data_IF_285883354627
#
_entry.id   IF_285883354627
#
_cell.length_a   1.000
_cell.length_b   1.000
_cell.length_c   1.000
_cell.angle_alpha   90.00
_cell.angle_beta   90.00
_cell.angle_gamma   90.00
#
_symmetry.space_group_name_H-M   'P 1'
#
loop_
_entity.id
_entity.type
_entity.pdbx_description
1 polymer ?
#
# COMPACT_ATOMS: atom_id res chain seq x y z
N UNK A 1 18.11 -5.85 33.20
CA UNK A 1 16.38 -7.06 32.45
C UNK A 1 16.61 -8.25 32.79
N UNK A 2 15.55 -9.08 32.77
CA UNK A 2 15.14 -10.37 32.27
C UNK A 2 14.94 -10.41 30.78
N UNK A 3 15.91 -10.89 29.97
CA UNK A 3 15.25 -11.27 28.59
C UNK A 3 14.07 -12.17 28.50
N UNK A 4 12.59 -11.41 28.11
CA UNK A 4 11.13 -12.30 28.01
C UNK A 4 11.17 -12.06 26.45
N UNK A 5 10.99 -13.15 25.69
CA UNK A 5 10.24 -13.30 24.50
C UNK A 5 8.80 -12.99 24.65
N UNK A 6 8.41 -12.05 24.00
CA UNK A 6 6.93 -11.68 24.17
C UNK A 6 7.06 -11.24 22.65
N UNK A 7 5.26 -11.41 22.37
CA UNK A 7 4.76 -11.24 20.52
C UNK A 7 4.79 -9.98 21.20
N UNK A 8 4.64 -9.36 19.35
CA UNK A 8 4.35 -7.94 19.18
C UNK A 8 2.82 -7.65 19.62
N UNK A 9 2.10 -8.37 19.77
CA UNK A 9 0.77 -8.08 20.16
C UNK A 9 0.75 -8.01 21.45
N UNK A 10 1.12 -9.05 21.96
CA UNK A 10 1.50 -9.12 23.76
C UNK A 10 2.25 -7.63 24.14
N UNK A 11 3.72 -7.45 23.54
CA UNK A 11 4.20 -5.84 23.43
C UNK A 11 3.36 -5.00 23.43
N UNK A 12 3.19 -5.01 22.30
CA UNK A 12 2.08 -3.45 22.41
C UNK A 12 0.75 -3.40 23.29
N UNK A 13 0.02 -4.49 23.53
CA UNK A 13 -0.79 -4.40 24.71
C UNK A 13 -0.46 -4.05 26.34
N UNK A 14 0.93 -4.47 26.42
CA UNK A 14 1.76 -4.28 27.71
C UNK A 14 2.78 -2.65 27.69
N UNK A 15 3.09 -2.12 26.36
CA UNK A 15 3.31 -0.68 26.39
C UNK A 15 2.17 -0.14 26.52
N UNK A 16 1.03 -0.27 26.19
CA UNK A 16 -0.34 1.07 26.06
C UNK A 16 -0.94 0.48 27.88
N UNK A 17 -0.65 0.32 28.78
CA UNK A 17 -0.69 0.19 29.72
C UNK A 17 0.30 1.04 30.63
N UNK A 18 1.44 1.26 29.70
CA UNK A 18 2.21 2.49 30.32
C UNK A 18 2.37 3.63 29.87
N UNK A 19 2.36 3.79 28.32
CA UNK A 19 2.35 4.52 27.62
C UNK A 19 1.38 5.13 26.44
N UNK A 20 1.41 6.30 26.40
CA UNK A 20 0.13 6.77 25.72
C UNK A 20 0.05 6.44 24.22
N UNK A 21 -0.67 5.86 23.97
CA UNK A 21 -1.42 5.48 22.36
C UNK A 21 -1.78 6.58 21.92
N UNK A 22 -0.61 6.81 20.32
CA UNK A 22 -1.23 8.02 19.97
C UNK A 22 -1.54 7.48 18.80
N UNK A 23 -3.23 8.09 18.07
CA UNK A 23 -3.40 7.61 16.72
C UNK A 23 -2.99 8.50 15.57
N UNK A 24 -1.97 7.75 15.01
CA UNK A 24 -1.66 8.66 13.82
C UNK A 24 -2.05 7.90 12.58
N UNK A 25 -2.98 8.76 12.06
CA UNK A 25 -3.62 8.37 10.51
C UNK A 25 -4.37 7.27 10.73
N UNK A 26 -4.33 5.81 10.13
CA UNK A 26 -4.86 4.10 10.01
C UNK A 26 -4.12 4.25 11.64
N UNK A 27 -2.90 4.29 12.03
CA UNK A 27 -2.03 3.66 12.80
C UNK A 27 -2.09 4.21 14.26
N UNK A 28 -2.14 3.05 15.37
CA UNK A 28 -2.12 3.25 16.59
C UNK A 28 -0.59 3.21 16.83
N UNK A 29 0.03 3.75 17.59
CA UNK A 29 1.30 4.01 17.58
C UNK A 29 1.92 4.56 19.14
N UNK A 30 2.48 3.76 19.96
CA UNK A 30 3.10 3.84 20.82
C UNK A 30 4.65 3.90 20.83
N UNK A 31 4.90 4.87 21.48
CA UNK A 31 6.75 5.60 21.53
C UNK A 31 7.44 5.14 22.98
N UNK A 32 7.59 4.00 22.97
CA UNK A 32 8.37 3.45 24.44
C UNK A 32 9.70 4.26 24.18
N UNK A 33 10.15 4.61 25.63
CA UNK A 33 11.16 4.87 25.92
C UNK A 33 12.01 3.90 27.01
N UNK A 34 13.36 4.08 26.90
CA UNK A 34 13.84 2.64 27.57
C UNK A 34 13.94 1.66 27.48
N UNK A 35 13.07 1.13 26.04
CA UNK A 35 12.82 -0.45 25.57
C UNK A 35 14.05 -0.68 24.37
N UNK A 36 14.57 -1.93 24.32
CA UNK A 36 15.31 -2.12 23.31
C UNK A 36 14.68 -3.44 22.53
N UNK A 37 15.34 -3.46 21.75
CA UNK A 37 14.65 -4.98 20.95
C UNK A 37 15.97 -5.30 20.02
N UNK A 38 16.04 -6.77 19.55
CA UNK A 38 17.38 -7.63 19.57
C UNK A 38 17.11 -7.62 17.66
N UNK A 39 17.83 -6.68 17.39
CA UNK A 39 18.16 -6.62 15.28
C UNK A 39 19.22 -7.89 15.27
N UNK A 40 19.42 -7.55 13.44
CA UNK A 40 20.69 -8.42 12.57
C UNK A 40 21.60 -8.18 13.57
N UNK A 41 22.72 -9.12 13.40
CA UNK A 41 23.83 -9.53 14.58
C UNK A 41 23.22 -9.65 15.70
N UNK A 42 22.18 -10.26 16.43
CA UNK A 42 22.03 -10.10 17.48
C UNK A 42 22.36 -9.18 18.67
N UNK A 43 22.30 -7.97 18.58
CA UNK A 43 22.58 -7.22 19.03
C UNK A 43 21.22 -6.16 19.30
N UNK A 44 21.16 -5.51 20.98
CA UNK A 44 20.45 -4.81 21.23
C UNK A 44 20.15 -3.41 20.98
N UNK A 45 19.54 -2.62 20.35
CA UNK A 45 18.95 -1.33 20.11
C UNK A 45 17.34 -0.95 20.29
N UNK A 46 17.50 0.79 20.40
CA UNK A 46 16.45 1.47 20.85
C UNK A 46 15.45 0.77 19.79
N UNK A 47 13.96 0.19 20.71
CA UNK A 47 12.39 0.51 20.34
C UNK A 47 12.14 1.89 20.18
N UNK A 48 11.88 2.23 19.05
CA UNK A 48 11.76 3.56 18.47
C UNK A 48 9.74 3.79 18.34
N UNK A 49 9.59 2.77 17.81
CA UNK A 49 7.76 3.07 18.10
C UNK A 49 7.46 1.19 17.95
N UNK A 50 6.30 0.85 18.47
CA UNK A 50 5.24 -0.14 18.45
C UNK A 50 3.94 0.48 17.45
N UNK A 51 3.97 0.11 16.50
CA UNK A 51 2.25 0.41 15.85
C UNK A 51 1.57 -0.53 15.50
N UNK A 52 0.06 -0.54 15.46
CA UNK A 52 -0.77 -1.31 14.94
C UNK A 52 -1.96 -0.89 13.80
N UNK A 53 -2.48 -1.52 12.95
CA UNK A 53 -3.27 -0.80 12.33
C UNK A 53 -4.26 -2.10 11.74
N UNK A 54 -5.64 -1.84 11.49
CA UNK A 54 -6.26 -3.20 10.46
C UNK A 54 -6.23 -3.13 9.05
N UNK A 55 -6.09 -4.44 9.07
CA UNK A 55 -5.57 -4.40 7.66
C UNK A 55 -6.71 -5.72 6.97
N UNK A 56 -7.17 -5.70 5.31
CA UNK A 56 -8.14 -6.67 5.23
C UNK A 56 -6.67 -7.07 3.69
N UNK A 57 -5.67 -7.36 4.13
CA UNK A 57 -4.62 -7.82 3.57
C UNK A 57 -5.15 -9.62 3.80
N UNK A 58 -3.92 -10.44 2.71
CA UNK A 58 -3.64 -11.50 2.82
C UNK A 58 -2.87 -12.03 3.74
N UNK A 59 -2.73 -12.57 4.83
CA UNK A 59 -1.58 -13.52 5.51
C UNK A 59 -1.41 -14.59 5.21
N UNK A 60 0.26 -14.86 5.22
CA UNK A 60 1.22 -16.25 5.41
C UNK A 60 1.54 -16.58 6.60
N UNK A 61 1.66 -17.88 6.68
CA UNK A 61 2.78 -17.98 7.68
C UNK A 61 3.92 -18.97 7.05
N UNK A 62 4.78 -18.24 7.77
CA UNK A 62 5.77 -18.67 7.39
C UNK A 62 6.69 -19.69 8.47
N UNK A 63 6.73 -20.98 7.53
CA UNK A 63 7.25 -22.18 8.56
C UNK A 63 8.91 -22.52 8.28
N UNK A 64 9.54 -22.16 9.00
CA UNK A 64 11.27 -22.41 9.45
C UNK A 64 11.92 -23.29 10.31
N UNK A 65 12.38 -24.06 9.36
CA UNK A 65 13.62 -24.99 10.36
C UNK A 65 14.96 -24.68 10.59
N UNK A 66 15.17 -24.11 11.66
CA UNK A 66 16.42 -24.32 11.94
C UNK A 66 17.19 -25.39 12.24
N UNK A 67 18.72 -25.48 11.71
CA UNK A 67 19.67 -26.56 12.11
C UNK A 67 20.56 -26.51 12.89
N UNK A 68 20.66 -26.84 14.24
CA UNK A 68 22.04 -26.39 14.41
C UNK A 68 23.11 -27.42 14.00
N UNK A 69 24.35 -26.65 13.45
CA UNK A 69 25.40 -27.37 12.98
C UNK A 69 26.35 -27.25 14.25
N UNK A 70 26.39 -28.54 14.91
CA UNK A 70 27.43 -28.77 16.11
C UNK A 70 28.58 -29.03 15.43
N UNK A 71 29.21 -28.14 15.23
CA UNK A 71 31.21 -28.71 15.24
C UNK A 71 31.47 -29.27 16.37
N UNK A 72 31.10 -30.50 15.59
CA UNK A 72 31.99 -32.05 16.28
C UNK A 72 33.76 -32.37 16.04
N UNK A 73 34.48 -31.84 16.31
CA UNK A 73 35.28 -32.57 16.72
C UNK A 73 35.03 -33.76 17.96
N UNK A 74 34.42 -34.35 18.12
CA UNK A 74 34.21 -35.13 19.05
C UNK A 74 33.58 -36.36 17.94
N UNK A 75 34.84 -37.78 17.89
CA UNK A 75 34.52 -38.97 17.00
C UNK A 75 33.88 -39.96 17.85
N UNK A 76 32.94 -39.74 18.84
CA UNK A 76 31.97 -40.51 19.05
C UNK A 76 31.08 -39.99 19.93
N UNK A 77 29.74 -40.35 19.62
CA UNK A 77 28.27 -39.87 20.06
C UNK A 77 27.55 -39.01 19.04
N UNK A 78 26.74 -39.28 18.47
CA UNK A 78 25.76 -38.74 18.23
C UNK A 78 24.88 -38.14 19.03
N UNK A 79 25.19 -36.92 19.08
CA UNK A 79 24.15 -35.93 20.37
C UNK A 79 22.86 -35.90 18.95
N UNK A 80 21.75 -35.81 19.56
CA UNK A 80 20.28 -35.66 18.49
C UNK A 80 20.91 -34.31 18.05
N UNK A 81 20.50 -33.57 16.48
CA UNK A 81 20.23 -32.78 16.09
C UNK A 81 19.06 -32.03 16.55
N UNK A 82 19.43 -31.00 17.57
CA UNK A 82 18.09 -30.02 17.92
C UNK A 82 17.40 -29.53 16.30
N UNK A 83 16.47 -29.84 16.57
CA UNK A 83 15.63 -28.95 14.91
C UNK A 83 14.69 -28.68 16.18
N UNK A 84 14.82 -27.22 15.31
CA UNK A 84 13.68 -26.30 15.79
C UNK A 84 12.85 -26.03 14.83
N UNK A 85 11.44 -26.04 15.09
CA UNK A 85 10.48 -25.32 13.86
C UNK A 85 10.27 -23.75 14.67
N UNK A 86 10.52 -22.65 13.67
CA UNK A 86 9.85 -21.09 14.31
C UNK A 86 8.52 -20.70 12.84
N UNK A 87 7.74 -20.23 13.46
CA UNK A 87 7.02 -19.44 12.50
C UNK A 87 6.83 -17.93 12.81
N UNK A 88 6.56 -17.09 11.62
CA UNK A 88 6.15 -16.18 11.74
C UNK A 88 4.85 -15.62 11.03
N UNK A 89 3.59 -14.86 11.07
CA UNK A 89 2.81 -14.55 10.38
C UNK A 89 3.03 -12.96 9.66
N UNK A 90 2.89 -13.02 8.60
CA UNK A 90 2.92 -11.45 8.07
C UNK A 90 2.02 -11.40 7.10
N UNK A 91 1.72 -9.91 6.57
CA UNK A 91 1.01 -9.65 5.36
C UNK A 91 2.17 -10.19 3.97
N UNK A 92 1.26 -10.34 3.09
CA UNK A 92 1.75 -10.98 1.68
C UNK A 92 2.63 -10.01 0.86
N UNK A 93 2.86 -8.80 1.49
CA UNK A 93 3.75 -7.70 1.05
C UNK A 93 4.56 -7.25 2.23
N UNK A 94 4.86 -8.25 3.28
CA UNK A 94 5.77 -7.80 3.81
C UNK A 94 7.20 -8.24 3.88
N UNK A 95 7.65 -6.93 4.12
CA UNK A 95 9.03 -7.30 3.34
C UNK A 95 10.86 -8.27 4.41
N UNK A 96 10.28 -9.68 3.74
CA UNK A 96 11.24 -10.46 4.82
C UNK A 96 13.05 -10.33 4.30
N UNK A 97 13.75 -10.93 4.89
CA UNK A 97 15.48 -10.66 4.91
C UNK A 97 15.47 -12.44 3.89
N UNK A 98 16.03 -12.86 3.03
CA UNK A 98 16.14 -13.90 2.26
C UNK A 98 17.88 -13.93 2.20
N UNK A 99 18.57 -14.62 2.60
CA UNK A 99 19.72 -15.18 1.65
C UNK A 99 19.89 -15.71 0.20
N UNK A 100 20.75 -15.06 -0.44
CA UNK A 100 20.49 -16.06 -1.55
C UNK A 100 21.94 -16.98 -1.75
N UNK A 101 21.90 -17.14 -2.93
CA UNK A 101 22.82 -18.20 -3.57
C UNK A 101 24.18 -18.11 -2.98
N UNK A 102 24.74 -17.26 -2.96
CA UNK A 102 26.27 -16.13 -2.30
C UNK A 102 26.13 -15.54 -0.69
N UNK A 103 24.91 -16.37 0.28
CA UNK A 103 24.81 -15.59 1.45
C UNK A 103 24.62 -14.56 1.93
N UNK A 104 24.15 -13.84 0.75
CA UNK A 104 23.73 -12.10 0.98
C UNK A 104 22.17 -11.80 1.11
N UNK A 105 21.99 -11.34 1.97
CA UNK A 105 20.77 -10.64 2.20
C UNK A 105 20.14 -10.16 1.26
N UNK A 106 18.38 -10.23 0.68
CA UNK A 106 18.26 -9.77 -0.13
C UNK A 106 16.31 -9.13 0.69
N UNK A 107 15.98 -8.38 0.11
CA UNK A 107 14.51 -7.55 0.28
C UNK A 107 13.63 -8.50 -0.58
N UNK A 108 12.94 -9.37 0.44
CA UNK A 108 11.83 -9.75 -0.49
C UNK A 108 10.58 -10.06 -0.10
N UNK A 109 9.66 -9.44 -0.51
CA UNK A 109 7.96 -9.49 -0.40
C UNK A 109 7.53 -11.21 0.29
N UNK A 110 6.83 -11.51 1.31
CA UNK A 110 6.95 -13.05 1.68
C UNK A 110 6.22 -13.05 1.07
N UNK A 111 4.96 -13.15 -0.26
CA UNK A 111 4.54 -13.54 -1.11
C UNK A 111 5.55 -14.38 -1.99
N UNK A 112 6.63 -13.91 -2.78
CA UNK A 112 7.53 -14.08 -3.50
C UNK A 112 8.74 -15.27 -2.66
N UNK A 113 8.34 -15.53 -1.38
CA UNK A 113 9.27 -16.58 -0.37
C UNK A 113 8.58 -17.92 -0.87
N UNK A 114 9.64 -18.99 -0.72
CA UNK A 114 9.40 -20.12 -1.78
C UNK A 114 9.76 -21.47 -0.24
N UNK A 115 8.95 -22.13 -0.45
CA UNK A 115 10.00 -23.71 0.37
C UNK A 115 11.20 -23.93 -0.29
N UNK A 116 12.56 -23.95 0.62
CA UNK A 116 14.10 -23.83 0.53
C UNK A 116 14.63 -22.78 0.44
N UNK A 117 13.85 -21.63 0.52
CA UNK A 117 14.81 -20.60 0.82
C UNK A 117 14.61 -20.33 2.13
N UNK A 118 16.30 -19.73 2.17
CA UNK A 118 17.46 -19.55 3.37
C UNK A 118 16.62 -18.12 4.30
N UNK A 119 16.49 -17.92 5.36
CA UNK A 119 16.16 -17.04 6.39
C UNK A 119 17.38 -16.74 7.20
N UNK A 120 17.56 -15.72 8.16
CA UNK A 120 17.97 -15.60 9.40
C UNK A 120 16.84 -16.20 10.57
N UNK A 121 17.87 -17.26 11.21
CA UNK A 121 16.81 -17.32 12.66
C UNK A 121 17.39 -17.08 14.12
N UNK A 122 17.03 -16.32 14.99
CA UNK A 122 17.70 -16.22 16.63
C UNK A 122 17.65 -17.18 16.95
N UNK A 123 18.82 -17.62 17.25
CA UNK A 123 19.25 -19.03 18.99
C UNK A 123 18.92 -18.26 20.11
N UNK A 124 18.01 -18.43 21.02
CA UNK A 124 18.15 -17.71 22.21
C UNK A 124 18.98 -18.36 23.13
N UNK A 125 19.07 -20.15 22.74
CA UNK A 125 19.73 -20.46 23.69
C UNK A 125 21.67 -20.37 23.99
N UNK A 126 21.92 -20.13 22.65
CA UNK A 126 23.37 -19.44 22.69
C UNK A 126 23.45 -17.91 21.73
N UNK A 127 22.76 -17.04 21.91
CA UNK A 127 22.09 -15.97 21.37
C UNK A 127 23.07 -15.62 20.42
N UNK A 128 22.44 -16.30 19.21
CA UNK A 128 23.73 -16.43 18.15
C UNK A 128 22.14 -16.45 17.19
N UNK A 129 22.99 -15.72 15.73
CA UNK A 129 21.97 -16.00 14.37
C UNK A 129 22.63 -17.51 13.92
N UNK A 130 21.61 -17.62 13.31
CA UNK A 130 21.29 -19.29 12.49
C UNK A 130 20.88 -18.86 11.08
N UNK A 131 21.00 -19.85 10.18
CA UNK A 131 20.13 -20.21 8.97
C UNK A 131 19.23 -20.85 9.00
N UNK A 132 18.30 -20.49 8.61
CA UNK A 132 16.99 -21.52 8.54
C UNK A 132 16.53 -21.95 7.19
N UNK A 133 16.00 -22.51 6.95
CA UNK A 133 15.23 -23.05 5.37
C UNK A 133 13.52 -23.01 5.53
N UNK A 134 13.32 -22.35 4.66
CA UNK A 134 11.92 -22.26 4.94
C UNK A 134 11.15 -23.40 4.30
N UNK A 135 10.80 -24.52 5.16
CA UNK A 135 9.94 -25.51 5.19
C UNK A 135 8.17 -25.69 4.40
N UNK A 136 7.80 -24.79 4.72
CA UNK A 136 6.06 -24.62 3.92
C UNK A 136 5.74 -22.70 4.64
N UNK A 137 5.42 -22.18 3.34
CA UNK A 137 4.28 -20.92 3.45
C UNK A 137 2.74 -21.09 3.62
N UNK A 138 1.92 -21.45 4.26
CA UNK A 138 0.39 -21.62 4.46
C UNK A 138 -0.15 -20.24 4.19
N UNK A 139 -1.05 -20.51 2.91
CA UNK A 139 -2.22 -19.57 3.08
C UNK A 139 -2.95 -18.72 4.00
N UNK A 140 -2.66 -17.86 5.08
CA UNK A 140 -4.43 -18.28 6.02
C UNK A 140 -5.52 -17.09 5.34
N UNK A 141 -5.34 -17.22 4.39
CA UNK A 141 -6.41 -15.62 3.91
C UNK A 141 -6.54 -14.78 4.58
N UNK A 142 -7.25 -13.75 3.98
CA UNK A 142 -7.87 -12.27 4.56
C UNK A 142 -8.26 -12.13 5.96
N UNK A 143 -7.72 -11.40 6.91
CA UNK A 143 -7.95 -11.36 7.59
C UNK A 143 -8.73 -9.47 8.08
N UNK A 144 -9.40 -9.22 9.10
CA UNK A 144 -10.05 -8.03 9.34
C UNK A 144 -9.26 -7.52 10.84
N UNK A 145 -8.55 -8.01 11.28
CA UNK A 145 -8.28 -8.25 12.76
C UNK A 145 -6.62 -7.26 12.92
N UNK A 146 -6.13 -6.91 13.22
CA UNK A 146 -4.83 -6.05 13.34
C UNK A 146 -3.53 -7.15 13.28
N UNK A 147 -2.82 -5.99 12.47
CA UNK A 147 -1.49 -6.73 12.52
C UNK A 147 -0.56 -5.43 12.73
N UNK A 148 1.06 -5.83 13.41
CA UNK A 148 1.70 -5.09 14.19
C UNK A 148 2.95 -4.96 13.16
N UNK A 149 3.67 -3.65 13.75
CA UNK A 149 5.38 -3.10 13.32
C UNK A 149 6.26 -2.61 14.12
N UNK A 150 7.46 -3.09 14.10
CA UNK A 150 8.30 -2.54 14.94
C UNK A 150 9.22 -1.16 13.85
N UNK A 151 9.17 0.18 14.99
CA UNK A 151 9.97 0.71 14.49
C UNK A 151 11.93 0.44 15.12
N UNK A 152 13.07 0.59 14.62
CA UNK A 152 14.01 0.18 15.61
C UNK A 152 15.06 1.44 15.47
N UNK A 153 15.67 1.83 16.04
CA UNK A 153 17.06 2.71 16.23
C UNK A 153 17.92 1.81 15.17
N UNK A 154 18.15 1.30 14.37
CA UNK A 154 19.33 0.39 13.88
C UNK A 154 19.49 0.76 12.21
N UNK A 155 20.42 0.74 11.94
CA UNK A 155 20.12 1.16 10.11
C UNK A 155 20.37 -0.36 9.36
N UNK A 156 19.77 -1.18 9.88
CA UNK A 156 19.40 -2.61 9.20
C UNK A 156 17.82 -2.37 8.86
N UNK A 157 17.25 -1.60 9.25
CA UNK A 157 15.65 -1.50 9.49
C UNK A 157 14.96 -2.89 9.95
N UNK A 158 15.90 -3.74 10.63
CA UNK A 158 15.23 -5.01 10.43
C UNK A 158 15.46 -5.55 12.14
N UNK A 159 14.14 -6.62 12.69
CA UNK A 159 14.32 -6.97 13.85
C UNK A 159 13.88 -8.23 13.88
N UNK A 160 13.93 -9.28 15.04
CA UNK A 160 13.69 -10.23 14.56
C UNK A 160 12.26 -10.32 15.37
N UNK A 161 10.78 -11.17 14.85
CA UNK A 161 9.55 -11.34 14.82
C UNK A 161 9.62 -13.13 14.86
N UNK A 162 9.07 -13.16 16.01
CA UNK A 162 9.34 -14.98 16.39
C UNK A 162 10.13 -15.64 16.18
N UNK A 163 11.91 -15.22 16.19
CA UNK A 163 12.84 -15.06 16.02
C UNK A 163 13.29 -15.45 14.46
N UNK A 164 12.22 -14.80 13.82
CA UNK A 164 12.64 -14.87 12.17
C UNK A 164 12.63 -13.25 11.96
N UNK A 165 13.92 -13.00 10.97
CA UNK A 165 14.70 -11.61 10.99
C UNK A 165 13.64 -11.14 9.43
N UNK A 166 13.05 -10.60 10.32
CA UNK A 166 12.39 -9.77 9.21
C UNK A 166 12.16 -8.06 8.81
N UNK A 167 12.22 -7.13 7.64
CA UNK A 167 12.81 -5.70 7.94
C UNK A 167 11.55 -5.04 7.65
N UNK A 168 12.13 -3.69 8.65
CA UNK A 168 10.71 -2.84 8.30
C UNK A 168 10.73 -1.78 7.09
N UNK A 169 9.83 -1.66 6.56
CA UNK A 169 9.69 -0.23 5.30
C UNK A 169 10.05 1.30 5.31
N UNK A 170 11.26 1.02 4.80
CA UNK A 170 11.52 2.16 5.26
C UNK A 170 11.20 2.99 3.83
N UNK A 171 10.66 4.75 4.15
CA UNK A 171 10.28 5.89 3.00
C UNK A 171 11.11 6.57 3.26
N UNK A 172 12.27 7.33 1.97
CA UNK A 172 12.75 8.49 2.63
C UNK A 172 12.11 9.00 1.87
N UNK A 173 12.17 10.55 2.12
CA UNK A 173 11.56 11.80 1.74
C UNK A 173 12.46 13.02 1.71
N UNK A 174 13.65 13.09 1.20
CA UNK A 174 14.52 14.24 1.08
C UNK A 174 14.18 15.25 0.72
N UNK A 175 13.90 16.35 1.52
CA UNK A 175 13.80 18.00 1.81
C UNK A 175 14.76 17.85 1.30
N UNK A 176 15.11 18.29 -0.40
CA UNK A 176 16.35 18.73 -0.90
C UNK A 176 16.83 20.47 -0.97
N UNK A 177 15.56 21.28 -0.01
CA UNK A 177 15.87 22.97 -0.57
C UNK A 177 15.50 23.29 0.80
N UNK A 178 16.77 23.72 1.65
CA UNK A 178 16.28 24.72 3.02
C UNK A 178 15.76 26.25 1.95
N UNK A 179 15.17 26.09 3.61
CA UNK A 179 14.79 28.18 3.33
C UNK A 179 15.92 28.75 3.29
N UNK A 180 17.40 28.65 3.82
CA UNK A 180 18.43 29.47 3.69
C UNK A 180 18.95 29.39 2.20
N UNK A 181 18.82 28.57 1.54
CA UNK A 181 19.34 28.32 0.17
C UNK A 181 18.03 29.37 -0.59
N UNK A 182 16.68 28.82 -0.56
CA UNK A 182 15.93 30.18 -1.50
C UNK A 182 16.11 31.53 -0.84
N UNK A 183 16.45 31.81 0.22
CA UNK A 183 16.46 33.25 0.76
C UNK A 183 17.25 33.75 0.28
N UNK A 184 18.67 33.20 0.03
CA UNK A 184 20.69 33.50 -0.35
C UNK A 184 20.00 33.84 -2.26
N UNK A 185 19.30 33.11 -2.86
CA UNK A 185 18.95 33.52 -4.03
C UNK A 185 17.71 34.04 -4.62
N UNK A 186 16.95 34.89 -3.01
CA UNK A 186 15.81 35.12 -3.29
C UNK A 186 14.16 34.52 -4.32
N UNK A 187 14.54 33.03 -4.20
CA UNK A 187 13.64 32.50 -4.98
C UNK A 187 12.67 32.03 -3.48
N UNK A 188 11.66 31.86 -5.17
CA UNK A 188 9.64 31.11 -4.59
C UNK A 188 9.66 30.25 -3.76
N UNK A 189 8.96 30.00 -2.80
CA UNK A 189 8.55 28.79 -2.11
C UNK A 189 7.97 27.55 -2.98
N UNK A 190 7.52 27.69 -4.73
CA UNK A 190 7.15 26.85 -5.58
C UNK A 190 8.18 26.78 -6.04
N UNK A 191 8.93 25.72 -6.19
CA UNK A 191 10.00 25.34 -7.20
C UNK A 191 9.63 25.41 -8.30
N UNK A 192 8.34 25.07 -8.80
CA UNK A 192 7.56 25.27 -10.08
C UNK A 192 7.68 26.85 -10.68
N UNK A 193 7.79 27.38 -9.74
CA UNK A 193 8.08 29.14 -10.70
C UNK A 193 9.37 29.66 -10.70
N UNK A 194 10.27 28.43 -9.98
CA UNK A 194 12.08 28.98 -10.21
C UNK A 194 12.30 28.79 -11.93
N UNK A 195 12.90 29.79 -12.51
CA UNK A 195 13.81 29.80 -13.58
C UNK A 195 14.71 28.32 -14.43
N UNK A 196 14.80 28.46 -15.34
CA UNK A 196 15.02 27.21 -15.65
C UNK A 196 16.91 27.27 -15.12
N UNK A 197 17.85 28.22 -15.17
CA UNK A 197 19.02 28.23 -14.46
C UNK A 197 18.60 27.94 -12.99
N UNK A 198 18.14 28.67 -12.41
CA UNK A 198 17.99 27.60 -10.82
C UNK A 198 17.45 26.20 -10.59
N UNK A 199 16.71 25.57 -11.61
CA UNK A 199 16.70 24.26 -11.24
C UNK A 199 17.52 23.66 -11.86
N UNK A 200 18.40 24.17 -13.25
CA UNK A 200 19.50 23.44 -13.70
C UNK A 200 20.15 23.21 -12.53
N UNK A 201 20.54 24.57 -11.71
CA UNK A 201 21.61 24.09 -10.82
C UNK A 201 21.08 23.66 -9.77
N UNK A 202 19.85 23.39 -9.35
CA UNK A 202 19.85 22.25 -8.37
C UNK A 202 19.76 20.93 -8.55
N UNK A 203 19.43 20.67 -9.89
CA UNK A 203 19.86 18.85 -9.88
C UNK A 203 20.93 18.90 -10.46
N UNK A 204 22.04 20.19 -10.19
CA UNK A 204 23.76 19.59 -10.45
C UNK A 204 23.87 18.92 -8.91
N UNK A 205 23.63 20.35 -8.12
CA UNK A 205 23.98 20.04 -6.40
C UNK A 205 23.25 18.41 -5.94
N UNK A 206 21.81 17.92 -6.90
CA UNK A 206 21.48 17.21 -5.98
C UNK A 206 22.32 16.11 -6.74
N UNK A 207 22.72 16.01 -8.09
CA UNK A 207 22.85 14.86 -8.82
C UNK A 207 24.62 14.64 -8.07
N UNK A 208 25.42 15.66 -7.98
CA UNK A 208 26.40 15.98 -6.99
C UNK A 208 26.47 15.33 -5.59
N UNK A 209 25.26 15.55 -4.97
CA UNK A 209 25.27 15.18 -3.56
C UNK A 209 24.82 13.42 -3.48
N UNK A 210 24.45 12.97 -4.58
CA UNK A 210 23.81 11.82 -4.59
C UNK A 210 25.15 10.83 -5.27
N UNK A 211 25.98 11.23 -6.30
CA UNK A 211 27.31 10.91 -6.34
C UNK A 211 28.17 11.17 -5.21
N UNK A 212 28.64 12.29 -4.34
CA UNK A 212 29.91 12.34 -3.48
C UNK A 212 29.77 11.83 -2.08
N UNK A 213 27.69 11.79 -1.70
CA UNK A 213 27.57 11.75 -0.57
C UNK A 213 26.58 10.66 -0.30
N UNK A 214 25.63 10.40 -0.91
CA UNK A 214 24.30 9.24 -0.93
C UNK A 214 25.35 7.72 -1.40
N UNK A 215 25.63 7.46 -2.46
CA UNK A 215 26.76 6.67 -3.01
C UNK A 215 27.92 6.00 -2.30
N UNK A 216 28.68 6.90 -2.18
CA UNK A 216 29.92 6.49 -1.07
C UNK A 216 29.30 5.84 0.40
N UNK A 217 28.27 6.09 1.16
CA UNK A 217 27.40 6.32 2.25
C UNK A 217 26.98 4.85 1.93
N UNK A 218 26.41 4.62 0.80
CA UNK A 218 25.43 3.29 0.92
C UNK A 218 26.33 2.33 0.09
N UNK A 219 27.78 2.41 -0.80
CA UNK A 219 28.39 1.65 -0.64
C UNK A 219 29.66 1.23 0.30
N UNK A 220 30.20 2.21 1.06
CA UNK A 220 31.31 1.94 2.26
C UNK A 220 30.37 1.28 3.31
N UNK A 221 29.40 2.28 4.10
CA UNK A 221 28.71 2.33 5.16
C UNK A 221 27.44 0.84 5.11
N UNK A 222 26.73 1.36 4.28
CA UNK A 222 25.93 0.83 4.55
C UNK A 222 25.56 -0.88 4.07
N UNK A 223 26.31 -0.94 2.34
CA UNK A 223 26.65 -2.16 1.97
C UNK A 223 28.22 -2.77 2.61
N UNK A 224 29.17 -1.87 1.92
CA UNK A 224 30.64 -2.28 2.58
C UNK A 224 30.65 -2.56 4.14
N UNK A 225 30.04 -2.33 5.22
CA UNK A 225 30.55 -2.45 6.33
C UNK A 225 29.80 -3.19 6.80
N UNK A 226 28.29 -3.52 6.70
CA UNK A 226 26.90 -3.89 6.98
C UNK A 226 26.84 -5.91 6.65
N UNK A 227 27.09 -5.54 4.81
CA UNK A 227 26.90 -6.80 4.29
C UNK A 227 28.04 -7.41 3.47
N UNK A 228 29.18 -6.11 3.77
CA UNK A 228 30.84 -7.26 3.49
C UNK A 228 31.51 -7.46 2.24
N UNK A 229 30.16 -6.89 1.21
CA UNK A 229 30.52 -7.55 -0.11
C UNK A 229 31.48 -6.66 -0.49
N UNK A 230 32.03 -7.87 -1.82
CA UNK A 230 33.61 -7.78 -2.44
C UNK A 230 33.26 -6.58 -3.36
N UNK A 231 31.79 -5.99 -3.75
CA UNK A 231 31.80 -5.22 -4.39
C UNK A 231 30.25 -4.33 -4.55
N UNK A 232 30.68 -3.47 -3.63
CA UNK A 232 29.51 -2.91 -3.06
C UNK A 232 29.38 -1.21 -4.11
N UNK A 233 30.29 -1.08 -4.96
CA UNK A 233 30.19 -0.33 -6.10
C UNK A 233 28.61 -0.81 -7.12
N UNK A 234 28.62 -1.97 -7.17
CA UNK A 234 27.29 -2.57 -8.23
C UNK A 234 25.93 -1.95 -7.60
N UNK A 235 25.92 -1.24 -6.78
CA UNK A 235 24.78 -0.50 -6.27
C UNK A 235 24.78 0.69 -5.96
N UNK A 236 24.10 1.74 -7.27
CA UNK A 236 24.43 2.95 -7.23
C UNK A 236 23.42 3.40 -7.53
N UNK A 237 22.88 4.28 -6.54
CA UNK A 237 21.73 5.34 -6.78
C UNK A 237 21.95 6.53 -7.88
N UNK A 238 21.10 7.13 -8.72
CA UNK A 238 21.16 8.14 -9.84
C UNK A 238 19.48 8.70 -9.28
N UNK A 239 19.89 9.74 -9.62
CA UNK A 239 18.62 11.07 -9.41
C UNK A 239 17.77 10.86 -11.02
N UNK A 240 16.51 10.22 -10.43
CA UNK A 240 15.72 10.19 -11.15
C UNK A 240 15.01 11.50 -11.80
N UNK A 241 14.11 12.04 -10.63
CA UNK A 241 13.45 13.78 -10.36
C UNK A 241 13.28 14.71 -9.80
N UNK A 242 13.45 15.96 -9.86
CA UNK A 242 12.86 16.49 -9.02
C UNK A 242 11.59 16.96 -8.69
N UNK A 243 11.00 17.03 -8.02
CA UNK A 243 9.33 17.40 -7.94
C UNK A 243 9.31 18.48 -6.79
N UNK A 244 8.03 19.77 -7.13
CA UNK A 244 8.36 20.53 -6.45
C UNK A 244 7.33 20.81 -5.35
N UNK A 245 6.14 19.50 -5.42
CA UNK A 245 5.29 19.37 -5.02
C UNK A 245 5.01 17.97 -4.91
N UNK A 246 4.65 17.24 -3.49
CA UNK A 246 4.58 15.60 -3.56
C UNK A 246 3.16 15.68 -2.58
N UNK A 247 2.31 14.44 -3.32
CA UNK A 247 1.02 13.95 -2.18
C UNK A 247 1.51 12.47 -2.10
N UNK A 248 1.83 12.49 -0.63
CA UNK A 248 1.82 11.09 -0.51
C UNK A 248 0.63 10.55 0.40
N UNK A 249 0.08 9.22 0.02
CA UNK A 249 -1.10 8.78 0.59
C UNK A 249 -0.54 8.07 1.39
N UNK A 250 0.58 7.22 0.51
CA UNK A 250 0.37 5.63 1.24
C UNK A 250 1.96 4.86 1.02
N UNK A 251 2.78 3.88 1.37
CA UNK A 251 3.31 3.65 0.69
C UNK A 251 3.14 3.17 -0.87
N UNK A 252 3.93 3.14 -1.55
CA UNK A 252 3.40 3.31 -3.25
C UNK A 252 2.54 4.09 -3.89
N UNK A 253 2.28 4.60 -3.02
CA UNK A 253 0.75 5.44 -3.34
C UNK A 253 0.87 6.75 -2.97
N UNK A 254 1.16 7.74 -4.42
CA UNK A 254 1.89 9.23 -4.31
C UNK A 254 1.70 9.58 -5.75
N UNK A 255 1.41 11.06 -5.74
CA UNK A 255 1.36 12.12 -6.98
C UNK A 255 2.80 12.64 -6.80
N UNK A 256 3.30 13.31 -7.71
CA UNK A 256 4.44 14.28 -7.55
C UNK A 256 4.13 14.79 -9.01
N UNK A 257 4.32 16.63 -8.44
CA UNK A 257 4.50 17.53 -9.82
C UNK A 257 6.10 17.50 -9.93
N UNK A 258 6.61 17.07 -11.31
CA UNK A 258 8.27 16.98 -11.54
C UNK A 258 8.46 18.38 -12.24
N UNK A 259 9.10 18.64 -11.77
CA UNK A 259 9.89 19.73 -12.40
C UNK A 259 11.35 19.36 -12.98
N UNK A 260 11.79 19.20 -13.02
CA UNK A 260 13.05 18.11 -13.49
C UNK A 260 13.16 16.62 -13.81
N UNK A 261 13.53 16.12 -14.43
CA UNK A 261 13.65 14.45 -14.98
C UNK A 261 14.89 14.09 -15.64
N UNK A 262 15.21 13.01 -15.72
CA UNK A 262 16.67 12.16 -15.52
C UNK A 262 17.33 12.62 -17.01
N UNK A 263 18.18 13.12 -16.69
CA UNK A 263 19.24 13.59 -18.16
C UNK A 263 18.91 15.80 -18.10
N UNK A 264 18.77 15.76 -16.73
CA UNK A 264 18.65 17.34 -16.50
C UNK A 264 17.28 18.27 -17.22
N UNK A 265 16.18 17.18 -17.84
CA UNK A 265 15.11 17.50 -18.51
C UNK A 265 14.39 18.60 -17.73
N UNK A 266 14.20 19.74 -18.31
CA UNK A 266 13.14 20.58 -17.43
C UNK A 266 11.54 19.65 -18.20
N UNK A 267 10.89 19.52 -17.09
CA UNK A 267 9.21 19.21 -17.19
C UNK A 267 8.15 19.95 -16.35
N UNK A 268 7.27 19.88 -16.52
CA UNK A 268 5.72 20.07 -16.07
C UNK A 268 4.78 18.68 -16.00
N UNK A 269 4.99 18.07 -14.97
CA UNK A 269 4.41 16.64 -15.50
C UNK A 269 4.48 16.22 -14.58
N UNK A 270 2.79 15.69 -13.61
CA UNK A 270 2.52 15.25 -12.52
C UNK A 270 2.96 13.48 -12.95
N UNK A 271 3.71 12.74 -12.15
CA UNK A 271 4.43 11.49 -12.06
C UNK A 271 2.95 10.54 -10.77
N UNK A 272 2.56 9.73 -11.27
CA UNK A 272 1.24 9.25 -10.28
C UNK A 272 1.84 7.54 -10.14
N UNK A 273 1.85 7.15 -9.11
CA UNK A 273 2.27 5.95 -8.74
C UNK A 273 1.12 5.66 -7.87
N UNK A 274 0.74 4.23 -7.67
CA UNK A 274 -0.40 3.17 -7.11
C UNK A 274 -2.03 3.97 -7.14
N UNK A 275 -2.09 4.98 -7.32
CA UNK A 275 -3.52 5.39 -6.96
C UNK A 275 -4.07 5.27 -8.13
N UNK A 276 -5.92 5.01 -7.92
CA UNK A 276 -6.82 4.58 -8.53
C UNK A 276 -6.51 5.60 -10.20
N UNK A 277 -5.93 6.47 -10.46
CA UNK A 277 -5.76 6.67 -11.76
C UNK A 277 -5.31 5.72 -12.82
N UNK A 278 -4.28 4.60 -11.62
CA UNK A 278 -3.50 3.86 -12.64
C UNK A 278 -4.19 2.42 -12.90
N UNK A 279 -5.25 2.31 -11.99
CA UNK A 279 -6.42 1.06 -12.55
C UNK A 279 -6.91 1.07 -13.49
N UNK A 280 -7.08 -0.51 -13.88
CA UNK A 280 -8.23 -0.90 -14.74
C UNK A 280 -9.32 -0.48 -14.74
N UNK A 281 -9.65 -1.12 -13.76
CA UNK A 281 -11.12 -1.21 -13.26
C UNK A 281 -11.79 0.36 -13.17
N UNK A 282 -11.22 0.94 -13.17
CA UNK A 282 -11.71 2.64 -12.93
C UNK A 282 -12.17 3.19 -14.24
N UNK A 283 -13.38 3.72 -14.53
CA UNK A 283 -13.81 4.59 -15.90
C UNK A 283 -13.11 5.35 -15.99
N UNK A 284 -13.03 5.84 -17.58
CA UNK A 284 -12.01 6.76 -18.27
C UNK A 284 -12.73 8.14 -17.54
N UNK A 285 -13.75 8.18 -17.62
CA UNK A 285 -14.18 9.71 -17.22
C UNK A 285 -13.97 10.05 -15.81
N UNK A 286 -14.13 9.15 -14.65
CA UNK A 286 -13.64 8.77 -12.93
C UNK A 286 -12.41 9.52 -13.00
N UNK A 287 -11.46 8.76 -13.91
CA UNK A 287 -10.21 9.00 -14.06
C UNK A 287 -9.74 10.32 -14.61
N UNK A 288 -10.77 11.42 -15.09
CA UNK A 288 -10.55 12.56 -15.35
C UNK A 288 -10.87 13.04 -14.10
N UNK A 289 -11.74 12.88 -13.66
CA UNK A 289 -12.35 13.58 -12.14
C UNK A 289 -11.37 13.65 -11.01
N UNK A 290 -10.50 12.55 -10.98
CA UNK A 290 -9.73 11.92 -9.74
C UNK A 290 -8.51 12.90 -10.73
N UNK A 291 -7.98 12.70 -11.48
CA UNK A 291 -7.14 13.60 -12.52
C UNK A 291 -6.80 15.18 -11.85
N UNK A 292 -7.99 15.93 -12.34
CA UNK A 292 -8.46 17.07 -12.21
C UNK A 292 -8.03 17.24 -10.38
N UNK A 293 -8.52 16.91 -9.64
CA UNK A 293 -8.51 16.90 -8.01
C UNK A 293 -6.79 16.86 -8.46
N UNK A 294 -6.34 15.90 -8.42
CA UNK A 294 -4.73 15.68 -8.18
C UNK A 294 -3.91 17.02 -8.59
N UNK A 295 -4.58 17.57 -10.06
CA UNK A 295 -3.11 18.85 -10.56
C UNK A 295 -3.94 20.10 -9.99
N UNK A 296 -5.23 20.41 -9.73
CA UNK A 296 -5.40 21.31 -8.76
C UNK A 296 -4.52 21.54 -7.50
N UNK A 297 -4.80 20.20 -6.83
CA UNK A 297 -3.56 20.77 -5.45
C UNK A 297 -1.88 20.68 -6.04
N UNK A 298 -1.22 19.75 -7.06
CA UNK A 298 -0.27 20.08 -7.21
C UNK A 298 0.00 20.86 -7.86
N UNK A 299 -0.38 21.50 -8.67
CA UNK A 299 -0.21 22.64 -9.54
C UNK A 299 -0.73 23.80 -9.64
N UNK A 300 -2.09 24.06 -9.41
CA UNK A 300 -2.85 25.23 -9.03
C UNK A 300 -2.91 25.70 -7.70
N UNK A 301 -2.40 25.03 -6.72
CA UNK A 301 -2.51 25.39 -5.24
C UNK A 301 -4.04 25.64 -4.69
N UNK A 302 -4.81 24.28 -5.44
CA UNK A 302 -6.20 24.50 -4.41
C UNK A 302 -5.68 24.28 -2.95
N UNK A 303 -7.33 25.13 -2.25
CA UNK A 303 -7.00 24.98 -0.54
C UNK A 303 -8.16 23.88 -0.78
N UNK A 304 -8.61 23.66 0.46
CA UNK A 304 -10.01 22.89 0.52
C UNK A 304 -11.25 23.19 0.14
N UNK A 305 -11.21 24.65 -0.33
CA UNK A 305 -12.74 25.19 -0.89
C UNK A 305 -12.86 25.32 -2.15
N UNK A 306 -12.03 25.21 -2.78
CA UNK A 306 -11.30 24.81 -4.28
C UNK A 306 -11.61 23.35 -4.28
N UNK A 307 -11.20 22.21 -3.61
CA UNK A 307 -11.45 21.12 -3.99
C UNK A 307 -13.18 20.61 -3.48
N UNK A 308 -13.93 21.69 -2.53
CA UNK A 308 -14.86 20.90 -2.42
C UNK A 308 -15.89 21.31 -3.20
N UNK A 309 -15.60 22.34 -3.80
CA UNK A 309 -16.53 23.35 -4.98
C UNK A 309 -16.19 22.21 -6.10
N UNK A 310 -15.30 21.86 -6.26
CA UNK A 310 -14.85 21.17 -7.48
C UNK A 310 -15.86 19.83 -7.21
N UNK A 311 -15.46 19.13 -6.08
CA UNK A 311 -16.12 17.76 -5.97
C UNK A 311 -17.34 17.45 -6.09
N UNK A 312 -17.92 19.12 -5.16
CA UNK A 312 -19.81 19.00 -5.74
C UNK A 312 -20.06 19.36 -7.41
N UNK A 313 -19.22 20.17 -8.04
CA UNK A 313 -19.58 19.99 -9.58
C UNK A 313 -19.27 18.71 -10.06
N UNK A 314 -18.47 17.97 -9.30
CA UNK A 314 -18.32 16.52 -10.57
C UNK A 314 -19.15 15.30 -10.07
N UNK A 315 -19.67 15.83 -8.64
CA UNK A 315 -20.68 14.85 -8.51
C UNK A 315 -21.99 15.20 -9.37
N UNK A 316 -22.46 16.46 -9.17
CA UNK A 316 -23.62 16.79 -10.17
C UNK A 316 -23.24 16.64 -11.35
N UNK A 317 -22.35 16.25 -12.27
CA UNK A 317 -22.01 16.44 -13.07
C UNK A 317 -22.23 14.51 -13.46
N UNK A 318 -21.77 13.66 -12.56
CA UNK A 318 -21.67 12.06 -12.53
C UNK A 318 -22.84 11.95 -12.36
N UNK A 319 -23.98 12.43 -12.21
CA UNK A 319 -25.20 11.82 -11.69
C UNK A 319 -25.99 12.01 -13.62
N UNK A 320 -25.52 12.66 -14.41
CA UNK A 320 -26.19 13.02 -15.32
C UNK A 320 -25.06 11.73 -16.31
N UNK A 321 -24.17 11.05 -16.02
CA UNK A 321 -23.58 10.05 -16.80
C UNK A 321 -24.29 8.99 -17.35
N UNK A 322 -23.48 8.44 -18.07
CA UNK A 322 -24.26 7.04 -18.77
C UNK A 322 -24.00 6.12 -17.65
N UNK A 323 -24.81 4.68 -17.79
CA UNK A 323 -24.22 3.77 -16.81
C UNK A 323 -23.15 3.04 -17.36
N UNK A 324 -23.11 3.21 -18.74
CA UNK A 324 -21.68 2.66 -19.52
C UNK A 324 -20.38 3.49 -19.05
N UNK A 325 -20.30 4.73 -18.76
CA UNK A 325 -19.55 5.83 -18.55
C UNK A 325 -19.02 5.82 -16.83
N UNK A 326 -20.47 5.12 -16.15
CA UNK A 326 -19.59 4.62 -15.10
C UNK A 326 -19.51 3.62 -14.41
N UNK A 327 -19.94 2.57 -14.97
CA UNK A 327 -19.73 1.04 -14.83
C UNK A 327 -18.28 0.75 -14.40
N UNK A 328 -17.85 0.08 -13.57
CA UNK A 328 -16.31 -0.22 -12.80
C UNK A 328 -16.52 -1.77 -13.85
N UNK A 329 -15.01 -1.95 -14.42
CA UNK A 329 -14.44 -3.44 -15.08
C UNK A 329 -14.49 -4.49 -13.60
N UNK A 330 -15.07 -5.25 -13.93
CA UNK A 330 -14.25 -6.60 -12.94
C UNK A 330 -14.55 -8.18 -13.60
N UNK A 331 -13.55 -8.82 -13.36
CA UNK A 331 -13.72 -9.94 -13.92
C UNK A 331 -14.47 -10.78 -13.26
N UNK A 332 -15.46 -12.00 -13.78
CA UNK A 332 -15.74 -12.70 -13.33
C UNK A 332 -15.17 -14.01 -13.04
N UNK A 333 -14.68 -14.38 -12.28
CA UNK A 333 -13.36 -14.99 -11.87
C UNK A 333 -13.95 -16.27 -11.09
N UNK A 334 -14.92 -15.99 -10.18
CA UNK A 334 -15.63 -17.50 -9.01
C UNK A 334 -17.03 -17.28 -9.38
N UNK A 335 -17.75 -18.34 -9.85
CA UNK A 335 -19.04 -19.12 -9.44
C UNK A 335 -19.86 -19.13 -8.43
N UNK A 336 -21.18 -18.82 -8.17
CA UNK A 336 -21.17 -19.64 -6.79
C UNK A 336 -22.78 -19.94 -7.45
N UNK A 337 -23.49 -20.53 -6.48
CA UNK A 337 -24.50 -21.18 -6.38
C UNK A 337 -25.60 -20.29 -6.82
N UNK A 338 -27.04 -20.35 -7.25
CA UNK A 338 -28.17 -19.72 -6.78
C UNK A 338 -28.67 -20.59 -6.05
N UNK A 339 -29.33 -19.76 -4.87
CA UNK A 339 -30.41 -20.41 -3.70
C UNK A 339 -31.77 -19.92 -4.39
N UNK A 340 -32.10 -18.99 -5.50
CA UNK A 340 -33.18 -19.32 -5.94
C UNK A 340 -33.11 -18.02 -6.94
N UNK A 341 -34.35 -17.50 -7.86
CA UNK A 341 -34.41 -16.74 -8.68
C UNK A 341 -33.85 -15.22 -7.92
N UNK A 342 -32.76 -14.78 -8.46
CA UNK A 342 -31.69 -13.12 -7.76
C UNK A 342 -31.72 -13.35 -6.68
N UNK A 343 -31.71 -14.59 -5.95
CA UNK A 343 -30.89 -14.65 -4.10
C UNK A 343 -29.22 -15.78 -4.80
N UNK A 344 -28.69 -15.66 -3.94
CA UNK A 344 -27.40 -16.42 -4.06
C UNK A 344 -27.29 -16.78 -2.52
N UNK A 345 -26.88 -18.06 -2.06
CA UNK A 345 -25.96 -18.56 -1.46
C UNK A 345 -25.33 -17.42 -0.39
N UNK A 346 -25.13 -17.70 1.02
CA UNK A 346 -24.06 -16.78 1.76
C UNK A 346 -22.60 -16.58 1.26
N UNK A 347 -22.01 -15.75 1.41
CA UNK A 347 -20.40 -15.82 0.92
C UNK A 347 -20.56 -15.27 -0.40
N UNK A 348 -21.32 -15.23 -1.54
CA UNK A 348 -21.15 -14.98 -2.69
C UNK A 348 -20.83 -13.23 -2.87
N UNK A 349 -19.32 -13.10 -3.35
CA UNK A 349 -19.20 -11.60 -4.01
C UNK A 349 -20.18 -10.76 -5.08
N UNK A 350 -20.03 -9.57 -4.52
CA UNK A 350 -20.68 -8.87 -5.05
C UNK A 350 -20.97 -8.62 -6.93
N UNK A 351 -19.52 -9.20 -7.64
CA UNK A 351 -19.43 -9.58 -8.84
C UNK A 351 -20.17 -11.01 -9.75
N UNK A 352 -20.12 -11.81 -8.51
CA UNK A 352 -21.15 -13.23 -8.33
C UNK A 352 -22.26 -12.97 -8.57
N UNK A 353 -22.67 -12.25 -7.41
CA UNK A 353 -23.93 -11.74 -7.66
C UNK A 353 -25.16 -11.06 -8.42
N UNK A 354 -24.05 -9.59 -9.32
CA UNK A 354 -24.52 -8.94 -10.37
C UNK A 354 -24.17 -9.87 -11.76
N UNK A 355 -23.20 -10.89 -11.91
CA UNK A 355 -23.35 -11.68 -13.19
C UNK A 355 -24.16 -12.70 -13.20
N UNK A 356 -24.72 -13.15 -11.92
CA UNK A 356 -26.20 -14.55 -12.39
C UNK A 356 -26.97 -13.74 -11.96
N UNK A 357 -27.28 -12.60 -11.48
CA UNK A 357 -28.53 -11.87 -11.40
C UNK A 357 -28.63 -11.23 -12.58
N UNK A 358 -27.60 -10.71 -13.93
CA UNK A 358 -27.77 -10.33 -15.58
C UNK A 358 -27.93 -11.57 -16.16
N UNK A 359 -27.47 -12.68 -16.00
CA UNK A 359 -28.47 -13.85 -16.29
C UNK A 359 -29.44 -14.17 -16.32
N UNK A 360 -30.01 -14.45 -15.22
CA UNK A 360 -31.45 -14.53 -14.68
C UNK A 360 -32.18 -13.48 -14.62
N UNK A 361 -32.07 -12.64 -15.25
CA UNK A 361 -33.13 -11.84 -16.02
C UNK A 361 -32.80 -11.03 -17.43
N UNK A 362 -32.13 -11.35 -17.92
CA UNK A 362 -31.83 -11.86 -19.62
C UNK A 362 -32.62 -13.21 -19.73
N UNK A 363 -32.94 -13.94 -18.97
CA UNK A 363 -33.73 -15.29 -19.36
C UNK A 363 -35.34 -14.83 -18.78
N UNK A 364 -35.19 -14.30 -17.85
CA UNK A 364 -37.00 -13.91 -17.36
C UNK A 364 -37.33 -12.69 -18.32
N UNK A 365 -37.02 -11.78 -18.93
CA UNK A 365 -37.33 -10.74 -20.09
C UNK A 365 -37.20 -11.49 -20.88
N UNK A 366 -37.01 -12.69 -21.52
CA UNK A 366 -36.94 -13.30 -22.49
C UNK A 366 -36.34 -12.74 -23.61
N UNK A 367 -34.90 -11.77 -23.56
CA UNK A 367 -34.19 -11.14 -24.10
C UNK A 367 -32.59 -11.48 -24.75
N UNK A 368 -32.38 -12.98 -23.98
CA UNK A 368 -31.37 -13.62 -24.37
C UNK A 368 -31.06 -13.87 -25.98
N UNK A 369 -31.60 -13.27 -27.03
CA UNK A 369 -31.66 -13.10 -28.27
C UNK A 369 -30.68 -12.22 -28.83
N UNK A 370 -30.88 -10.90 -28.00
CA UNK A 370 -29.96 -9.93 -28.10
C UNK A 370 -28.46 -9.55 -27.18
N UNK A 371 -28.62 -10.35 -25.95
CA UNK A 371 -27.98 -9.95 -24.89
C UNK A 371 -27.40 -11.29 -24.67
N UNK A 372 -25.97 -11.56 -24.50
CA UNK A 372 -25.45 -12.71 -24.38
C UNK A 372 -25.37 -12.55 -22.71
N UNK A 373 -25.35 -14.74 -22.41
CA UNK A 373 -25.17 -14.75 -20.61
C UNK A 373 -23.61 -14.29 -20.93
N UNK A 374 -23.63 -13.73 -19.31
CA UNK A 374 -22.25 -13.52 -19.16
C UNK A 374 -21.46 -15.03 -18.33
N UNK A 375 -20.46 -15.46 -18.77
CA UNK A 375 -19.80 -16.79 -19.06
C UNK A 375 -18.54 -16.33 -17.44
N UNK A 376 -18.32 -17.19 -16.84
CA UNK A 376 -16.79 -17.52 -16.30
C UNK A 376 -15.97 -17.02 -16.54
N UNK A 377 -14.73 -16.17 -16.10
CA UNK A 377 -13.69 -16.09 -16.90
C UNK A 377 -14.03 -14.58 -17.63
N UNK A 378 -14.89 -14.05 -17.82
CA UNK A 378 -15.66 -12.90 -18.43
C UNK A 378 -14.91 -11.50 -17.68
N UNK A 379 -14.48 -10.61 -18.33
CA UNK A 379 -14.11 -9.19 -17.71
C UNK A 379 -15.46 -8.48 -18.15
N UNK A 380 -16.19 -8.06 -17.31
CA UNK A 380 -17.76 -7.35 -17.65
C UNK A 380 -17.64 -5.73 -16.77
N UNK A 381 -18.96 -5.16 -17.33
CA UNK A 381 -19.25 -4.10 -16.52
C UNK A 381 -19.86 -4.29 -15.34
N UNK A 382 -20.06 -3.13 -14.10
CA UNK A 382 -20.34 -3.69 -12.75
C UNK A 382 -20.77 -2.54 -12.66
N UNK A 383 -22.29 -2.61 -11.85
CA UNK A 383 -23.01 -1.21 -11.28
C UNK A 383 -23.73 -1.64 -10.18
N UNK A 384 -24.01 -0.80 -9.22
CA UNK A 384 -24.87 -0.62 -8.29
C UNK A 384 -26.43 0.28 -8.42
N UNK A 385 -27.31 -0.64 -8.55
CA UNK A 385 -28.86 -0.20 -8.57
C UNK A 385 -29.42 0.01 -7.15
N UNK A 386 -30.09 0.97 -7.15
CA UNK A 386 -30.88 1.29 -6.19
C UNK A 386 -32.09 -0.18 -5.91
N UNK A 387 -31.55 -0.28 -4.57
CA UNK A 387 -32.09 -1.62 -3.50
C UNK A 387 -33.69 -1.57 -3.72
N UNK A 388 -34.72 -0.15 -3.80
CA UNK A 388 -35.88 -0.15 -3.73
C UNK A 388 -36.83 -0.84 -5.09
N UNK A 389 -35.42 -1.24 -5.80
CA UNK A 389 -36.34 -1.80 -7.56
C UNK A 389 -37.57 -3.23 -6.93
N UNK A 390 -38.00 -3.10 -8.30
CA UNK A 390 -39.13 -4.61 -7.76
C UNK A 390 -38.37 -6.22 -7.11
N UNK A 391 -36.86 -5.80 -7.56
CA UNK A 391 -36.40 -7.52 -6.92
C UNK A 391 -35.60 -7.42 -5.70
N UNK A 392 -35.29 -6.30 -5.39
CA UNK A 392 -34.68 -6.02 -4.10
C UNK A 392 -33.22 -6.24 -4.34
N UNK A 393 -32.79 -6.11 -5.46
CA UNK A 393 -31.21 -6.55 -6.06
C UNK A 393 -30.58 -4.84 -5.87
N UNK A 394 -29.63 -4.95 -5.27
CA UNK A 394 -28.25 -4.14 -5.41
C UNK A 394 -27.46 -3.58 -6.15
N UNK A 395 -26.72 -4.85 -7.09
CA UNK A 395 -26.16 -4.64 -8.24
C UNK A 395 -26.46 -5.68 -9.11
N UNK A 396 -25.63 -4.87 -10.68
CA UNK A 396 -26.32 -6.12 -11.64
C UNK A 396 -24.75 -5.98 -12.53
N UNK A 397 -24.58 -6.72 -13.31
CA UNK A 397 -23.18 -6.59 -14.27
C UNK A 397 -24.11 -6.87 -15.74
N UNK A 398 -23.13 -6.46 -17.10
CA UNK A 398 -23.35 -6.41 -18.34
C UNK A 398 -22.14 -6.58 -19.24
N UNK A 399 -22.10 -6.75 -20.44
CA UNK A 399 -20.84 -6.57 -21.21
C UNK A 399 -21.18 -5.46 -21.41
N UNK A 400 -19.87 -4.59 -21.82
CA UNK A 400 -19.17 -3.59 -22.53
C UNK A 400 -20.11 -3.33 -23.55
N UNK A 401 -20.69 -1.96 -23.20
CA UNK A 401 -21.50 -1.05 -24.52
C UNK A 401 -22.88 -1.65 -24.39
N UNK A 402 -23.46 -2.92 -23.31
CA UNK A 402 -24.22 -3.60 -23.93
C UNK A 402 -25.23 -3.38 -22.59
N UNK A 403 -25.85 -2.84 -22.42
CA UNK A 403 -26.37 -1.94 -20.97
C UNK A 403 -28.31 -2.76 -21.79
N UNK A 404 -28.88 -4.02 -21.26
CA UNK A 404 -29.97 -3.84 -21.79
C UNK A 404 -30.87 -2.72 -21.77
N UNK A 405 -31.81 -2.07 -22.36
CA UNK A 405 -32.80 -1.03 -22.90
C UNK A 405 -33.94 -1.48 -21.66
N UNK A 406 -33.96 -2.52 -21.78
CA UNK A 406 -35.01 -3.19 -20.86
C UNK A 406 -35.06 -3.07 -19.71
N UNK A 407 -33.47 -2.81 -19.24
CA UNK A 407 -32.77 -2.58 -17.73
C UNK A 407 -33.30 -1.11 -17.62
N UNK A 408 -33.46 -0.11 -18.13
CA UNK A 408 -34.02 0.97 -18.25
C UNK A 408 -35.26 1.68 -17.04
N UNK A 409 -36.18 0.44 -16.98
CA UNK A 409 -37.47 0.66 -16.43
C UNK A 409 -37.62 -0.22 -15.14
N UNK A 410 -36.80 -0.84 -15.39
CA UNK A 410 -37.01 -1.59 -14.32
C UNK A 410 -35.67 -1.43 -12.99
N UNK A 411 -34.78 -0.89 -13.52
CA UNK A 411 -33.64 -0.28 -12.64
C UNK A 411 -33.05 0.70 -12.91
N UNK A 412 -33.02 1.57 -11.76
CA UNK A 412 -31.90 2.67 -10.98
C UNK A 412 -30.49 2.77 -10.85
N UNK A 413 -29.64 3.10 -11.70
CA UNK A 413 -28.49 3.08 -10.92
C UNK A 413 -28.52 4.13 -9.49
N UNK A 414 -27.78 3.54 -9.35
CA UNK A 414 -27.46 4.47 -7.69
C UNK A 414 -26.61 5.26 -7.85
N UNK A 415 -26.52 6.05 -8.62
CA UNK A 415 -24.77 6.99 -8.79
C UNK A 415 -24.29 7.44 -7.42
N UNK A 416 -25.08 7.30 -5.99
CA UNK A 416 -24.32 7.99 -4.92
C UNK A 416 -23.77 7.00 -4.76
N UNK A 417 -24.13 5.69 -3.98
CA UNK A 417 -23.36 4.49 -4.46
C UNK A 417 -21.71 4.28 -5.05
N UNK A 418 -22.39 4.59 -6.36
CA UNK A 418 -21.26 4.37 -7.28
C UNK A 418 -19.93 6.33 -7.37
N UNK A 419 -20.53 6.97 -6.77
CA UNK A 419 -19.87 8.35 -6.77
C UNK A 419 -18.98 7.89 -5.43
N UNK A 420 -19.61 7.19 -4.14
CA UNK A 420 -19.15 6.64 -2.82
C UNK A 420 -17.59 5.87 -3.06
N UNK A 421 -17.95 4.56 -3.94
CA UNK A 421 -17.28 4.01 -4.55
C UNK A 421 -15.66 4.08 -5.76
N UNK A 422 -15.99 4.73 -6.23
CA UNK A 422 -15.38 5.40 -7.71
C UNK A 422 -14.26 6.65 -7.12
N UNK A 423 -14.71 7.85 -6.53
CA UNK A 423 -14.37 9.09 -6.18
C UNK A 423 -14.38 9.21 -4.67
N UNK A 424 -15.31 8.68 -3.43
CA UNK A 424 -15.10 9.40 -2.42
C UNK A 424 -13.98 8.70 -1.64
N UNK A 425 -14.04 6.80 -1.88
CA UNK A 425 -12.92 6.06 -1.47
C UNK A 425 -11.89 6.13 -1.96
N UNK A 426 -11.35 6.66 -3.16
CA UNK A 426 -10.00 6.65 -3.56
C UNK A 426 -9.43 7.79 -3.14
N UNK A 427 -10.49 8.77 -2.65
CA UNK A 427 -9.56 10.50 -2.29
C UNK A 427 -9.27 9.91 -0.73
N UNK A 428 -9.90 8.86 0.18
CA UNK A 428 -9.41 9.20 1.67
C UNK A 428 -7.92 9.15 1.94
N UNK A 429 -7.32 8.84 1.27
CA UNK A 429 -5.51 8.98 1.21
C UNK A 429 -5.37 10.28 0.93
N UNK A 430 -6.03 11.07 -0.22
CA UNK A 430 -5.72 12.58 -0.89
C UNK A 430 -5.80 13.38 0.60
N UNK A 431 -7.06 13.25 1.25
CA UNK A 431 -7.45 14.16 2.11
C UNK A 431 -6.69 13.94 3.37
N UNK A 432 -6.24 12.63 4.03
CA UNK A 432 -5.02 12.74 4.60
C UNK A 432 -3.40 13.38 4.29
N UNK A 433 -3.03 13.52 3.16
CA UNK A 433 -2.12 14.13 2.75
C UNK A 433 -1.99 15.39 2.97
N UNK A 434 -3.43 15.90 2.08
CA UNK A 434 -3.86 17.02 2.02
C UNK A 434 -4.00 17.68 3.41
N UNK A 435 -4.52 17.14 4.42
CA UNK A 435 -5.31 17.56 5.59
C UNK A 435 -6.56 18.40 5.64
N UNK A 436 -7.04 18.12 4.44
CA UNK A 436 -8.30 18.39 3.55
C UNK A 436 -9.22 17.76 4.65
N UNK A 437 -10.89 18.41 5.67
CA UNK A 437 -11.44 17.71 6.54
C UNK A 437 -12.38 16.65 5.67
N UNK A 438 -13.11 17.12 4.65
CA UNK A 438 -14.33 16.77 3.75
C UNK A 438 -14.21 16.73 2.25
N UNK A 439 -14.81 15.64 1.96
CA UNK A 439 -14.95 15.21 0.29
C UNK A 439 -16.06 15.04 -0.12
N UNK A 440 -17.13 14.85 0.98
CA UNK A 440 -18.67 14.56 0.71
C UNK A 440 -19.70 15.39 0.64
N UNK A 441 -19.70 15.86 -1.04
CA UNK A 441 -20.86 16.98 -1.17
C UNK A 441 -22.23 16.51 -1.12
N UNK A 442 -23.06 15.68 -0.20
CA UNK A 442 -23.85 15.38 0.12
C UNK A 442 -24.42 16.01 1.74
N UNK A 443 -23.17 15.57 2.40
CA UNK A 443 -22.87 16.26 3.89
C UNK A 443 -22.80 17.98 3.58
N UNK A 444 -24.27 18.44 4.14
CA UNK A 444 -23.90 20.20 4.38
C UNK A 444 -22.79 20.19 5.01
N UNK A 445 -21.95 21.50 4.68
CA UNK A 445 -20.76 21.71 5.52
C UNK A 445 -21.43 22.94 6.06
N UNK A 446 -21.80 23.10 7.32
CA UNK A 446 -22.13 24.17 7.72
C UNK A 446 -20.92 24.90 8.41
N UNK A 447 -20.40 26.35 7.48
CA UNK A 447 -19.49 26.74 7.75
C UNK A 447 -19.78 27.72 9.05
N UNK A 448 -19.38 27.38 10.23
CA UNK A 448 -19.09 28.16 11.07
C UNK A 448 -18.81 29.58 10.54
N UNK A 449 -19.48 30.37 10.73
CA UNK A 449 -19.52 31.48 9.78
C UNK A 449 -18.94 33.02 11.21
N UNK A 450 -18.40 32.15 12.03
CA UNK A 450 -17.69 33.12 13.67
C UNK A 450 -16.47 32.98 13.65
N UNK A 451 -15.52 32.29 12.36
CA UNK A 451 -14.27 32.69 12.47
C UNK A 451 -13.91 34.36 11.05
N UNK A 452 -14.54 35.19 11.65
CA UNK A 452 -13.65 36.63 10.89
C UNK A 452 -12.48 37.16 11.41
#
# INVERSE_FOLDING_TARGET
MQEEKIDIESLFNELSETFEVKCEKDYEVIYPDGYEIKVLGCKYVKLVAVSRHKTSKHLVKIIVKAEKTVDSLDPVGSKPLLRRHEEVIVTTDHVCMRYDKDHFFENVDAKNLKANDYVSVYDESEDRELVGTIVDIEDLGTTDDYVYDCEVDDESHSFYADSILVHNSQFCNIQCVSDDFKKKYSLDEDLAKWDDEHKLMLWKWMDSFVENEVNPYVQNDLIGKTYKTEHPEVLRYSLEYIGAVGLYEMKKHYAVHKILSEGPEIVDKVKFSGIELKKASVPPLVKDILRDIYLGVLKENWNERNFIDYVNKAYEKFKTMTVDDIAMWKGYNTARESSGFLKMELGATGISKACTFYNQMVKHLKIGKKYDSILLGQKVRFTYIVPSNEYGIECIAFHDGQWPKEFDSIFQVDYDVMFDKLVLAPLKGFLKATKFKQADPRKQVVFDVFEL
#
